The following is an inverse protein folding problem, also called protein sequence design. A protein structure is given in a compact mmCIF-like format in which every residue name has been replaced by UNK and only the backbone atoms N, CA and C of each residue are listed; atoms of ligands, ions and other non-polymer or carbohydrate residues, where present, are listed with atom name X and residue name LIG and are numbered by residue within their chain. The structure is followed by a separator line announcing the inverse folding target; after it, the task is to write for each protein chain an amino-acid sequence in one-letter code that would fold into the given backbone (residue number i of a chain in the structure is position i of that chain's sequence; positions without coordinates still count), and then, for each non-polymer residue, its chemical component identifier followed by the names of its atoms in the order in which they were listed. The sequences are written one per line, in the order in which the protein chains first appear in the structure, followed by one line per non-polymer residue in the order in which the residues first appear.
data_IF_198593693718
#
_entry.id   IF_198593693718
#
_cell.length_a   1.000
_cell.length_b   1.000
_cell.length_c   1.000
_cell.angle_alpha   90.00
_cell.angle_beta   90.00
_cell.angle_gamma   90.00
#
_symmetry.space_group_name_H-M   'P 1'
#
loop_
_entity.id
_entity.type
_entity.pdbx_description
1 polymer ?
#
# COMPACT_ATOMS: atom_id res chain seq x y z
N UNK A 1 27.06 53.16 -27.49
CA UNK A 1 25.70 52.67 -27.83
C UNK A 1 25.43 51.75 -26.97
N UNK A 2 24.16 51.92 -26.11
CA UNK A 2 23.95 51.10 -24.74
C UNK A 2 22.88 50.21 -25.86
N UNK A 3 23.27 48.86 -25.99
CA UNK A 3 22.52 48.02 -26.64
C UNK A 3 20.68 47.88 -25.68
N UNK A 4 20.28 48.57 -25.64
CA UNK A 4 18.74 47.96 -25.23
C UNK A 4 18.41 46.51 -25.33
N UNK A 5 19.11 45.48 -24.09
CA UNK A 5 18.66 44.02 -24.15
C UNK A 5 16.40 44.15 -24.03
N UNK A 6 16.57 44.15 -25.67
CA UNK A 6 14.46 43.79 -25.34
C UNK A 6 14.42 42.76 -24.58
N UNK A 7 13.65 43.53 -23.32
CA UNK A 7 12.94 42.45 -22.59
C UNK A 7 12.31 41.26 -23.18
N UNK A 8 12.59 40.08 -23.00
CA UNK A 8 12.47 38.88 -23.36
C UNK A 8 10.71 38.36 -22.87
N UNK A 9 9.80 38.15 -23.81
CA UNK A 9 8.72 38.12 -23.53
C UNK A 9 8.22 37.21 -21.97
N UNK A 10 8.42 37.74 -20.75
CA UNK A 10 8.41 36.88 -19.97
C UNK A 10 7.04 35.65 -19.66
N UNK A 11 7.35 34.40 -19.58
CA UNK A 11 5.69 33.59 -19.54
C UNK A 11 5.46 33.94 -18.13
N UNK A 12 3.71 34.25 -17.75
CA UNK A 12 3.21 34.24 -16.87
C UNK A 12 3.93 33.07 -15.93
N UNK A 13 3.66 32.77 -14.57
CA UNK A 13 3.97 32.53 -13.61
C UNK A 13 3.27 30.86 -13.44
N UNK A 14 1.62 31.09 -13.58
CA UNK A 14 0.47 30.37 -13.63
C UNK A 14 0.62 29.64 -14.78
N UNK A 15 0.80 30.05 -16.07
CA UNK A 15 1.31 29.14 -17.15
C UNK A 15 2.19 28.34 -17.04
N UNK A 16 3.33 29.14 -16.48
CA UNK A 16 4.29 28.22 -16.13
C UNK A 16 4.26 27.34 -15.01
N UNK A 17 3.22 26.82 -14.09
CA UNK A 17 2.81 26.18 -13.28
C UNK A 17 1.80 24.98 -13.64
N UNK A 18 1.13 25.54 -14.74
CA UNK A 18 0.34 24.85 -15.55
C UNK A 18 0.65 23.46 -16.55
N UNK A 19 2.02 24.33 -16.79
CA UNK A 19 2.78 23.48 -17.67
C UNK A 19 3.20 22.56 -17.04
N UNK A 20 4.45 22.68 -15.99
CA UNK A 20 4.88 21.58 -15.16
C UNK A 20 4.21 20.92 -14.73
N UNK A 21 2.72 21.00 -13.81
CA UNK A 21 2.02 19.88 -13.82
C UNK A 21 1.47 19.27 -14.47
N UNK A 22 1.74 19.15 -15.43
CA UNK A 22 1.23 18.49 -16.77
C UNK A 22 2.89 17.45 -17.36
N UNK A 23 3.57 17.88 -16.62
CA UNK A 23 5.09 16.92 -16.82
C UNK A 23 5.25 15.74 -16.04
N UNK A 24 6.05 14.47 -16.12
CA UNK A 24 6.58 13.57 -15.99
C UNK A 24 7.51 13.86 -14.57
N UNK A 25 7.11 13.39 -13.57
CA UNK A 25 7.91 13.32 -12.45
C UNK A 25 9.81 13.31 -12.36
N UNK A 26 10.01 12.67 -13.34
CA UNK A 26 11.22 12.45 -13.51
C UNK A 26 12.14 13.82 -14.23
N UNK A 27 11.00 14.66 -15.07
CA UNK A 27 11.52 15.29 -15.91
C UNK A 27 11.53 16.80 -14.64
N UNK A 28 10.16 17.13 -14.16
CA UNK A 28 10.55 17.57 -12.86
C UNK A 28 11.67 18.03 -11.86
N UNK A 29 11.85 16.36 -11.56
CA UNK A 29 13.16 16.30 -10.72
C UNK A 29 14.36 16.87 -11.00
N UNK A 30 14.45 16.53 -12.43
CA UNK A 30 15.67 17.42 -13.39
C UNK A 30 15.59 18.81 -13.28
N UNK A 31 14.09 19.19 -13.18
CA UNK A 31 14.05 20.73 -13.44
C UNK A 31 14.33 21.80 -12.00
N UNK A 32 14.22 20.52 -11.09
CA UNK A 32 14.98 21.29 -9.97
C UNK A 32 16.13 21.81 -9.89
N UNK A 33 16.91 21.54 -10.74
CA UNK A 33 18.17 22.26 -11.13
C UNK A 33 18.24 23.77 -12.26
N UNK A 34 17.34 23.71 -12.90
CA UNK A 34 17.33 25.12 -13.85
C UNK A 34 17.12 26.71 -13.40
N UNK A 35 16.17 26.31 -11.51
CA UNK A 35 15.97 27.65 -10.82
C UNK A 35 15.62 27.41 -9.70
N UNK A 36 16.07 28.12 -8.32
CA UNK A 36 15.09 28.10 -7.28
C UNK A 36 13.72 28.27 -7.60
N UNK A 37 13.50 29.03 -7.99
CA UNK A 37 11.67 29.18 -8.23
C UNK A 37 11.21 27.44 -8.20
N UNK A 38 11.50 27.09 -9.38
CA UNK A 38 11.13 25.45 -9.72
C UNK A 38 11.52 24.75 -8.73
N UNK A 39 12.21 24.78 -8.30
CA UNK A 39 13.26 23.72 -7.17
C UNK A 39 12.03 23.84 -5.93
N UNK A 40 11.85 25.10 -5.24
CA UNK A 40 10.82 25.41 -4.30
C UNK A 40 9.44 24.85 -4.94
N UNK A 41 9.22 25.05 -5.86
CA UNK A 41 7.50 24.87 -6.41
C UNK A 41 7.38 22.96 -6.49
N UNK A 42 8.63 22.47 -6.78
CA UNK A 42 8.70 20.93 -7.11
C UNK A 42 8.72 20.49 -5.61
N UNK A 43 9.37 20.90 -5.06
CA UNK A 43 10.05 19.95 -3.55
C UNK A 43 9.36 20.44 -2.67
N UNK A 44 8.46 21.60 -2.38
CA UNK A 44 8.01 22.05 -0.84
C UNK A 44 6.59 22.44 -1.79
N UNK A 45 5.86 23.04 -2.70
CA UNK A 45 4.57 23.61 -2.66
C UNK A 45 3.61 22.30 -2.84
N UNK A 46 2.78 21.93 -1.74
CA UNK A 46 2.06 21.44 -1.54
C UNK A 46 0.96 21.12 -2.56
N UNK A 47 0.59 22.02 -3.32
CA UNK A 47 -1.05 22.73 -3.62
C UNK A 47 -0.09 22.24 -5.19
N UNK A 48 1.27 22.56 -5.76
CA UNK A 48 1.55 22.14 -6.89
C UNK A 48 2.10 20.37 -6.71
N UNK A 49 2.33 19.64 -5.87
CA UNK A 49 2.75 18.45 -5.65
C UNK A 49 1.33 17.85 -6.02
N UNK A 50 0.11 18.12 -5.02
CA UNK A 50 -0.98 17.38 -5.00
C UNK A 50 -1.54 17.64 -6.60
N UNK A 51 -1.63 18.46 -7.41
CA UNK A 51 -2.44 18.96 -8.47
C UNK A 51 -1.13 17.71 -9.12
N UNK A 52 0.04 18.03 -9.35
CA UNK A 52 0.80 17.03 -10.26
C UNK A 52 -0.05 15.59 -10.20
N UNK A 53 0.08 15.07 -8.83
CA UNK A 53 -0.67 13.61 -8.38
C UNK A 53 -1.71 13.29 -9.00
N UNK A 54 -2.85 14.19 -8.82
CA UNK A 54 -4.30 14.05 -9.66
C UNK A 54 -3.76 14.22 -11.30
N UNK A 55 -3.13 14.96 -11.36
CA UNK A 55 -3.04 15.04 -13.09
C UNK A 55 -2.41 13.47 -13.83
N UNK A 56 -1.30 13.10 -12.87
CA UNK A 56 -1.04 11.72 -13.29
C UNK A 56 -1.82 10.42 -12.75
N UNK A 57 -2.57 10.68 -12.19
CA UNK A 57 -3.55 9.46 -11.65
C UNK A 57 -4.69 9.34 -12.65
N UNK A 58 -5.32 10.67 -13.08
CA UNK A 58 -6.29 10.90 -14.09
C UNK A 58 -5.60 10.93 -15.58
N UNK A 59 -4.63 11.14 -16.28
CA UNK A 59 -4.13 10.79 -17.07
C UNK A 59 -3.60 9.45 -17.65
N UNK A 60 -3.98 8.49 -17.10
CA UNK A 60 -3.88 6.87 -17.26
C UNK A 60 -2.72 6.73 -17.72
N UNK A 61 -1.93 7.26 -18.54
CA UNK A 61 -0.16 7.56 -18.98
C UNK A 61 0.73 7.46 -17.88
N UNK A 62 0.33 7.81 -16.37
CA UNK A 62 1.22 8.31 -15.33
C UNK A 62 1.23 7.40 -14.49
N UNK A 63 0.75 6.08 -14.62
CA UNK A 63 0.76 4.89 -14.28
C UNK A 63 2.18 4.22 -14.64
N UNK A 64 3.06 3.86 -13.82
CA UNK A 64 5.16 3.44 -13.81
C UNK A 64 4.99 2.35 -13.15
N UNK A 65 5.37 1.20 -13.39
CA UNK A 65 5.06 0.14 -12.93
C UNK A 65 6.96 -0.23 -11.84
N UNK A 66 6.50 -0.59 -10.57
CA UNK A 66 7.58 -0.79 -9.38
C UNK A 66 7.74 -2.40 -9.72
N UNK A 67 8.71 -2.63 -10.49
CA UNK A 67 9.01 -4.74 -10.00
C UNK A 67 10.22 -4.41 -8.65
N UNK A 68 9.78 -5.80 -8.21
CA UNK A 68 10.51 -5.82 -7.02
C UNK A 68 11.24 -7.20 -7.54
N UNK A 69 12.43 -7.77 -8.22
CA UNK A 69 12.71 -9.06 -8.67
C UNK A 69 13.79 -9.16 -7.09
N UNK A 70 13.88 -9.83 -6.35
CA UNK A 70 15.09 -10.01 -4.95
C UNK A 70 15.67 -11.33 -5.65
N UNK A 71 16.96 -11.31 -5.27
CA UNK A 71 17.88 -11.84 -5.55
C UNK A 71 17.76 -13.59 -4.75
N UNK A 72 18.57 -14.30 -5.07
CA UNK A 72 18.22 -16.10 -4.50
C UNK A 72 18.79 -16.23 -3.79
N UNK A 73 20.37 -15.22 -3.46
CA UNK A 73 20.56 -15.54 -1.82
C UNK A 73 20.20 -15.12 -0.71
N UNK A 74 19.32 -16.34 -0.21
CA UNK A 74 19.59 -16.65 0.90
C UNK A 74 20.89 -15.93 1.92
N UNK A 75 21.20 -15.10 2.89
CA UNK A 75 21.93 -14.66 3.48
C UNK A 75 22.19 -15.52 5.03
N UNK A 76 23.06 -16.52 5.00
CA UNK A 76 23.69 -17.10 5.83
C UNK A 76 23.55 -16.74 7.19
N UNK A 77 23.60 -15.29 7.28
CA UNK A 77 23.79 -14.31 8.37
C UNK A 77 22.65 -13.52 8.11
N UNK A 78 22.56 -13.66 9.82
CA UNK A 78 21.37 -12.63 10.48
C UNK A 78 21.58 -10.98 10.04
N UNK A 79 21.12 -10.61 9.93
CA UNK A 79 20.95 -8.62 9.48
C UNK A 79 20.32 -7.75 10.51
N UNK A 80 19.62 -8.69 11.14
CA UNK A 80 19.20 -7.60 12.44
C UNK A 80 20.18 -6.85 13.07
N UNK A 81 21.49 -7.07 13.40
CA UNK A 81 22.14 -5.96 14.15
C UNK A 81 23.27 -5.18 13.15
N UNK A 82 22.82 -5.08 11.66
CA UNK A 82 23.37 -4.68 10.76
C UNK A 82 22.83 -2.79 10.95
N UNK A 83 23.19 -1.47 11.15
CA UNK A 83 22.35 -0.73 10.86
C UNK A 83 21.38 -0.39 9.63
N UNK A 84 20.39 -0.49 10.54
CA UNK A 84 18.98 -0.11 9.59
C UNK A 84 19.51 1.05 8.05
N UNK A 85 19.96 1.79 8.57
CA UNK A 85 20.49 2.81 7.95
C UNK A 85 21.46 2.81 7.01
N UNK A 86 22.39 2.18 6.75
CA UNK A 86 23.48 1.67 6.20
C UNK A 86 23.11 0.88 4.84
N UNK A 87 22.24 0.11 5.00
CA UNK A 87 21.32 -0.79 3.36
C UNK A 87 20.62 -0.08 2.66
N UNK A 88 19.71 0.98 3.38
CA UNK A 88 18.62 1.54 2.42
C UNK A 88 19.14 1.77 0.67
N UNK A 89 20.31 2.61 0.81
CA UNK A 89 20.76 3.21 -0.36
C UNK A 89 21.16 1.77 -1.23
N UNK A 90 21.86 0.39 -1.25
CA UNK A 90 22.19 -0.86 -2.09
C UNK A 90 20.85 -1.12 -2.42
N UNK A 91 19.78 -1.03 -1.36
CA UNK A 91 18.41 -1.61 -1.74
C UNK A 91 17.49 -1.06 -2.49
N UNK A 92 17.71 0.21 -2.34
CA UNK A 92 17.15 1.71 -3.51
C UNK A 92 17.79 1.29 -4.50
N UNK A 93 18.94 1.37 -5.14
CA UNK A 93 19.47 0.73 -6.61
C UNK A 93 18.97 -0.62 -6.94
N UNK A 94 18.99 -1.83 -6.04
CA UNK A 94 18.53 -2.96 -6.30
C UNK A 94 16.88 -2.58 -7.12
N UNK A 95 15.96 -2.03 -6.13
CA UNK A 95 14.76 -1.82 -6.50
C UNK A 95 14.76 -0.48 -7.88
N UNK A 96 15.59 0.02 -7.61
CA UNK A 96 15.61 1.18 -9.05
C UNK A 96 16.05 0.54 -10.42
N UNK A 97 17.11 -0.67 -10.23
CA UNK A 97 17.44 -1.09 -11.50
C UNK A 97 16.76 -2.34 -11.95
N UNK A 98 15.81 -2.83 -11.61
CA UNK A 98 14.80 -3.43 -11.76
C UNK A 98 13.94 -2.81 -12.57
N UNK A 99 13.59 -1.26 -12.12
CA UNK A 99 12.09 -0.92 -12.59
C UNK A 99 12.99 0.03 -14.10
N UNK A 100 14.19 0.01 -14.67
CA UNK A 100 14.61 0.31 -15.78
C UNK A 100 14.86 -0.76 -16.75
N UNK A 101 14.73 -2.10 -16.91
CA UNK A 101 14.66 -2.96 -17.51
C UNK A 101 12.99 -3.77 -18.01
N UNK A 102 11.92 -3.17 -18.02
CA UNK A 102 10.88 -3.76 -18.15
C UNK A 102 10.25 -3.19 -18.88
N UNK A 103 9.85 -3.62 -19.90
CA UNK A 103 9.02 -3.20 -21.40
C UNK A 103 7.81 -1.72 -20.57
N UNK A 104 7.18 -1.06 -21.47
CA UNK A 104 6.42 0.14 -21.03
C UNK A 104 4.79 -0.36 -20.97
N UNK A 105 4.80 -1.94 -21.05
CA UNK A 105 3.23 -2.02 -21.17
C UNK A 105 3.23 -2.58 -20.23
N UNK A 106 3.36 -3.25 -19.60
CA UNK A 106 3.58 -4.09 -17.75
C UNK A 106 3.00 -3.45 -16.86
N UNK A 107 1.48 -4.09 -16.36
CA UNK A 107 1.54 -3.62 -14.95
C UNK A 107 1.69 -4.82 -13.81
N UNK A 108 1.86 -4.00 -12.92
CA UNK A 108 3.29 -4.96 -12.20
C UNK A 108 3.03 -5.80 -11.44
N UNK A 109 4.17 -6.81 -11.26
CA UNK A 109 3.85 -8.02 -10.29
C UNK A 109 5.21 -8.10 -9.30
N UNK A 110 4.51 -8.00 -8.08
CA UNK A 110 5.65 -7.92 -7.08
C UNK A 110 6.25 -9.70 -6.96
N UNK A 111 7.39 -10.10 -6.69
CA UNK A 111 7.78 -11.30 -5.64
C UNK A 111 7.93 -11.27 -4.04
N UNK A 112 7.37 -11.29 -3.72
CA UNK A 112 7.79 -11.51 -1.93
C UNK A 112 8.83 -12.44 -1.64
N UNK A 113 9.75 -11.81 -1.71
CA UNK A 113 11.15 -12.50 -0.89
C UNK A 113 11.85 -12.33 -0.09
N UNK A 114 13.08 -11.67 0.38
CA UNK A 114 12.93 -10.66 1.44
C UNK A 114 12.48 -9.59 2.25
N UNK A 115 12.12 -9.20 1.56
CA UNK A 115 10.93 -8.15 1.46
C UNK A 115 9.18 -8.71 1.52
N UNK A 116 8.20 -8.05 2.05
CA UNK A 116 7.13 -8.04 2.15
C UNK A 116 6.08 -6.63 1.33
N UNK A 117 5.42 -7.08 0.42
CA UNK A 117 4.58 -5.20 0.60
C UNK A 117 3.84 -5.11 1.55
N UNK A 118 3.55 -4.22 2.42
CA UNK A 118 2.78 -3.91 3.43
C UNK A 118 1.61 -2.89 2.31
N UNK A 119 2.22 -1.97 1.50
CA UNK A 119 1.18 -1.28 0.48
C UNK A 119 1.93 -0.42 -0.43
N UNK A 120 0.95 0.64 -1.10
CA UNK A 120 1.44 1.93 -2.35
C UNK A 120 -0.03 2.34 -2.28
N UNK A 121 0.23 3.90 -1.47
CA UNK A 121 -0.41 5.32 -1.58
C UNK A 121 -0.18 6.48 -2.35
N UNK A 122 -0.40 6.95 -3.59
CA UNK A 122 0.17 7.93 -3.80
C UNK A 122 1.80 7.85 -4.37
N UNK A 123 2.15 6.85 -5.00
CA UNK A 123 3.26 6.81 -4.97
C UNK A 123 4.49 6.58 -4.35
N UNK A 124 3.98 6.40 -2.82
CA UNK A 124 5.01 5.58 -2.07
C UNK A 124 4.60 4.03 -1.82
N UNK A 125 5.91 3.62 -1.32
CA UNK A 125 5.80 1.98 -1.44
C UNK A 125 6.26 1.73 -0.08
N UNK A 126 5.53 0.98 0.70
CA UNK A 126 5.66 0.45 2.34
C UNK A 126 5.90 -1.00 1.60
N UNK A 127 7.18 -1.45 2.43
CA UNK A 127 7.99 -2.72 2.46
C UNK A 127 8.46 -3.23 4.18
N UNK A 128 8.19 -4.59 4.03
CA UNK A 128 8.92 -5.05 5.71
C UNK A 128 9.70 -6.00 4.82
N UNK A 129 10.50 -5.76 5.83
CA UNK A 129 12.07 -6.77 6.03
C UNK A 129 11.38 -7.79 7.19
N UNK A 130 11.85 -9.24 6.72
CA UNK A 130 12.13 -10.15 7.79
C UNK A 130 13.04 -10.11 8.36
N UNK A 131 13.74 -10.70 9.47
CA UNK A 131 15.19 -11.45 9.74
C UNK A 131 14.51 -12.82 10.21
N UNK A 132 15.16 -13.71 9.28
CA UNK A 132 15.34 -14.58 9.43
C UNK A 132 16.07 -15.61 10.23
N UNK A 133 16.15 -16.82 10.79
CA UNK A 133 17.06 -16.93 10.92
C UNK A 133 18.32 -16.56 12.47
N UNK A 134 17.53 -15.33 13.32
CA UNK A 134 17.50 -14.86 14.17
C UNK A 134 17.88 -15.63 15.40
N UNK A 135 18.96 -16.04 15.76
CA UNK A 135 19.18 -16.83 17.76
C UNK A 135 18.47 -16.12 18.90
N UNK A 136 18.18 -14.83 18.52
CA UNK A 136 17.03 -14.58 19.37
C UNK A 136 15.52 -14.74 18.89
N UNK A 137 14.88 -15.24 20.20
CA UNK A 137 13.62 -15.97 19.83
C UNK A 137 12.53 -14.96 19.33
N UNK A 138 13.30 -13.39 18.93
CA UNK A 138 12.50 -12.26 18.80
C UNK A 138 12.64 -12.37 17.73
N UNK A 139 10.81 -13.01 16.69
CA UNK A 139 10.98 -11.89 15.37
C UNK A 139 11.24 -10.82 15.36
N UNK A 140 12.24 -10.37 14.23
CA UNK A 140 12.39 -8.62 14.08
C UNK A 140 12.66 -8.52 12.81
N UNK A 141 11.74 -7.47 12.32
CA UNK A 141 11.12 -6.91 10.87
C UNK A 141 11.86 -5.20 11.03
N UNK A 142 11.90 -4.63 9.94
CA UNK A 142 12.22 -3.47 9.32
C UNK A 142 11.36 -3.07 8.50
N UNK A 143 10.86 -1.53 8.70
CA UNK A 143 9.68 -1.10 7.56
C UNK A 143 10.44 0.08 7.11
N UNK A 144 9.92 0.04 5.53
CA UNK A 144 10.88 0.47 4.71
C UNK A 144 9.67 1.60 3.99
N UNK A 145 9.92 2.56 4.01
CA UNK A 145 9.64 3.66 2.93
C UNK A 145 10.01 3.83 1.66
N UNK A 146 9.53 3.97 0.77
CA UNK A 146 10.50 4.45 -0.69
C UNK A 146 9.64 5.13 -1.69
N UNK A 147 10.16 6.58 -2.38
CA UNK A 147 9.91 6.70 -3.05
C UNK A 147 10.58 6.53 -4.57
N UNK A 148 10.64 5.36 -5.42
CA UNK A 148 11.19 5.04 -6.70
C UNK A 148 10.92 6.16 -7.67
N UNK A 149 10.43 7.19 -7.45
CA UNK A 149 10.32 8.33 -8.82
C UNK A 149 11.70 9.40 -8.09
N UNK A 150 11.80 9.73 -6.88
CA UNK A 150 12.70 10.52 -6.52
C UNK A 150 13.77 9.82 -5.80
N UNK A 151 14.16 8.45 -6.04
CA UNK A 151 15.09 7.52 -5.68
C UNK A 151 15.37 7.49 -4.05
N UNK A 152 14.37 8.07 -3.55
CA UNK A 152 14.48 8.20 -2.10
C UNK A 152 13.90 6.73 -0.94
N UNK A 153 14.66 6.59 -0.67
CA UNK A 153 14.53 4.99 0.78
C UNK A 153 14.60 5.08 2.06
N UNK A 154 14.05 4.60 2.86
CA UNK A 154 14.37 4.87 4.17
C UNK A 154 14.01 3.92 5.34
N UNK A 155 14.35 3.76 5.95
CA UNK A 155 14.06 2.85 7.47
C UNK A 155 12.87 3.90 8.28
N UNK A 156 12.39 3.32 9.30
CA UNK A 156 11.41 3.51 9.66
C UNK A 156 11.98 3.29 11.48
N UNK A 157 11.92 4.11 12.03
CA UNK A 157 12.47 3.84 13.22
C UNK A 157 11.28 2.47 13.76
N UNK A 158 11.76 1.86 15.01
CA UNK A 158 11.47 0.83 15.97
C UNK A 158 9.80 1.31 16.69
N UNK A 159 8.83 1.04 15.61
CA UNK A 159 7.59 1.15 16.26
C UNK A 159 7.67 0.56 17.76
N UNK A 160 6.25 1.31 18.88
CA UNK A 160 6.19 0.43 20.14
C UNK A 160 5.82 -0.84 20.55
N UNK A 161 5.37 -1.96 19.64
CA UNK A 161 5.07 -3.28 20.21
C UNK A 161 6.67 -4.42 19.20
N UNK A 162 7.58 -3.94 18.90
CA UNK A 162 8.75 -4.42 17.93
C UNK A 162 9.29 -5.18 19.01
N UNK A 163 8.96 -5.56 20.11
CA UNK A 163 9.17 -6.55 21.14
C UNK A 163 8.55 -7.48 21.51
N UNK A 164 7.70 -7.74 21.35
CA UNK A 164 6.27 -8.71 21.68
C UNK A 164 6.51 -9.98 20.23
N UNK A 165 6.16 -11.50 21.29
CA UNK A 165 6.41 -12.38 20.59
C UNK A 165 5.36 -13.18 19.58
N UNK A 166 4.30 -12.47 19.23
CA UNK A 166 3.21 -12.17 18.18
C UNK A 166 3.86 -11.74 16.92
N UNK A 167 4.65 -11.17 17.00
CA UNK A 167 5.20 -10.35 15.75
C UNK A 167 5.23 -11.08 14.29
N UNK A 168 5.71 -12.22 13.90
CA UNK A 168 5.02 -12.32 13.07
C UNK A 168 4.13 -12.85 12.03
N UNK A 169 2.72 -12.60 12.85
CA UNK A 169 1.69 -11.96 12.65
C UNK A 169 0.94 -10.66 12.49
N UNK A 170 2.28 -9.63 12.38
CA UNK A 170 2.20 -8.03 11.98
C UNK A 170 1.48 -7.93 10.98
N UNK A 171 0.82 -7.02 10.62
CA UNK A 171 0.18 -6.56 9.31
C UNK A 171 0.19 -4.90 9.41
N UNK A 172 0.11 -4.43 7.93
CA UNK A 172 0.83 -2.87 7.99
C UNK A 172 0.06 -2.36 6.86
N UNK A 173 -1.03 -1.13 6.85
CA UNK A 173 -1.16 -0.61 5.77
C UNK A 173 -0.64 0.93 5.72
N UNK A 174 -0.35 1.53 4.04
CA UNK A 174 -0.02 2.40 3.94
C UNK A 174 -0.96 3.17 3.49
N UNK A 175 -1.42 4.43 4.32
CA UNK A 175 -2.21 5.56 3.60
C UNK A 175 -2.03 6.83 3.88
N UNK A 176 -2.56 7.81 2.87
CA UNK A 176 -2.41 9.53 3.01
C UNK A 176 -3.82 9.85 3.79
N UNK A 177 -3.22 10.68 4.62
CA UNK A 177 -4.74 11.12 5.96
C UNK A 177 -4.31 12.66 4.94
N UNK A 178 -5.91 12.89 4.30
CA UNK A 178 -5.94 14.00 3.65
C UNK A 178 -5.45 15.38 5.09
N UNK A 179 -6.42 14.99 6.33
CA UNK A 179 -6.75 16.16 7.02
C UNK A 179 -5.16 16.86 7.26
N UNK A 180 -4.69 15.54 8.06
CA UNK A 180 -3.07 15.86 8.44
C UNK A 180 -2.18 16.31 7.36
N UNK A 181 -2.62 16.05 5.90
CA UNK A 181 -1.66 16.16 4.86
C UNK A 181 -0.54 15.16 5.05
N UNK A 182 -0.43 14.09 5.81
CA UNK A 182 0.94 13.04 5.95
C UNK A 182 0.27 11.43 5.49
N UNK A 183 1.79 11.00 5.38
CA UNK A 183 1.54 9.57 5.16
C UNK A 183 1.97 9.18 6.48
N UNK A 184 1.13 8.07 6.40
CA UNK A 184 0.43 7.41 7.62
C UNK A 184 0.79 5.86 7.56
N UNK A 185 1.58 5.17 8.21
CA UNK A 185 1.41 3.09 8.36
C UNK A 185 0.77 3.00 9.40
N UNK A 186 -0.10 2.32 9.26
CA UNK A 186 -0.99 1.60 10.43
C UNK A 186 -0.59 0.29 10.35
N UNK A 187 0.19 -0.70 11.95
CA UNK A 187 0.63 -1.53 11.96
C UNK A 187 -0.29 -1.66 13.18
N UNK A 188 -0.81 -3.40 12.79
CA UNK A 188 -1.43 -4.32 13.60
C UNK A 188 -1.28 -5.43 13.67
N UNK A 189 -0.91 -5.69 15.23
CA UNK A 189 -0.64 -6.59 15.62
C UNK A 189 -1.49 -7.30 16.36
N UNK A 190 -2.18 -9.25 16.09
CA UNK A 190 -2.44 -9.34 16.69
C UNK A 190 -2.17 -9.80 18.44
N UNK A 191 -3.00 -9.30 19.40
CA UNK A 191 -3.09 -10.22 21.27
C UNK A 191 -4.12 -11.29 21.11
N UNK A 192 -3.65 -11.99 22.13
CA UNK A 192 -4.64 -13.08 22.92
C UNK A 192 -6.04 -12.82 22.08
N UNK A 193 -6.73 -11.63 22.47
CA UNK A 193 -8.01 -11.29 22.53
C UNK A 193 -8.21 -10.03 22.61
N UNK A 194 -7.33 -9.44 21.57
CA UNK A 194 -7.32 -7.65 21.73
C UNK A 194 -6.55 -7.49 20.30
N UNK A 195 -6.36 -6.38 19.77
CA UNK A 195 -5.72 -5.47 18.33
C UNK A 195 -4.92 -4.67 19.40
N UNK A 196 -3.77 -4.84 19.16
CA UNK A 196 -2.49 -3.70 19.43
C UNK A 196 -2.50 -2.89 18.04
N UNK A 197 -2.52 -1.33 17.96
CA UNK A 197 -2.68 -1.26 17.24
C UNK A 197 -1.37 0.39 17.84
N UNK A 198 -0.13 0.89 16.65
CA UNK A 198 0.09 1.62 16.29
C UNK A 198 0.45 2.71 15.02
N UNK A 199 0.50 4.08 14.65
CA UNK A 199 0.31 4.62 14.00
C UNK A 199 1.56 5.59 13.46
N UNK A 200 2.33 5.21 12.71
CA UNK A 200 3.55 5.86 12.11
C UNK A 200 2.98 7.01 11.70
N UNK A 201 3.68 8.15 11.73
CA UNK A 201 3.60 9.69 10.96
C UNK A 201 4.82 10.25 10.40
N UNK A 202 5.00 10.11 8.85
CA UNK A 202 6.29 10.50 8.29
C UNK A 202 6.68 12.02 8.43
N UNK A 203 5.75 12.82 8.63
CA UNK A 203 6.07 14.67 9.05
C UNK A 203 6.52 14.63 10.63
N UNK A 204 5.99 13.37 11.64
CA UNK A 204 6.44 13.57 12.95
C UNK A 204 7.80 12.34 13.30
N UNK A 205 7.96 11.73 12.36
CA UNK A 205 8.68 10.74 12.32
C UNK A 205 8.88 9.76 13.76
N UNK A 206 7.51 9.57 14.05
CA UNK A 206 7.36 8.69 15.20
C UNK A 206 6.20 7.76 15.23
N UNK A 207 5.98 7.12 15.57
CA UNK A 207 5.01 5.91 16.12
C UNK A 207 4.83 6.52 17.15
N UNK A 208 3.15 6.56 17.14
CA UNK A 208 2.14 6.52 18.08
C UNK A 208 1.18 5.56 18.53
N UNK A 209 1.18 5.05 19.71
CA UNK A 209 -0.09 3.92 19.65
C UNK A 209 -1.21 4.57 19.56
N UNK A 210 -2.32 4.30 19.25
CA UNK A 210 -3.64 4.34 19.00
C UNK A 210 -4.27 4.18 20.16
N UNK A 211 -3.84 3.23 20.58
CA UNK A 211 -4.63 2.52 22.44
C UNK A 211 -3.24 0.80 22.51
N UNK A 212 -3.40 0.85 23.56
CA UNK A 212 -2.28 -0.10 24.12
C UNK A 212 -3.25 -1.28 24.05
N UNK A 213 -4.35 -1.60 23.81
CA UNK A 213 -5.12 -2.65 23.72
C UNK A 213 -6.53 -2.34 23.26
N UNK A 214 -6.70 -2.73 21.82
CA UNK A 214 -8.70 -2.32 20.96
C UNK A 214 -9.27 -3.42 21.38
N UNK A 215 -10.26 -3.92 22.41
CA UNK A 215 -10.84 -5.18 22.23
C UNK A 215 -12.11 -5.64 21.11
N UNK A 216 -12.21 -6.18 20.14
CA UNK A 216 -13.51 -6.36 19.24
C UNK A 216 -14.66 -6.21 20.31
N UNK A 217 -15.47 -5.69 19.77
CA UNK A 217 -17.47 -6.32 20.42
C UNK A 217 -17.76 -7.46 20.68
N UNK A 218 -16.94 -8.68 19.88
CA UNK A 218 -17.62 -9.82 20.01
C UNK A 218 -16.06 -10.34 19.98
N UNK A 219 -15.30 -10.90 21.34
CA UNK A 219 -14.01 -11.30 21.59
C UNK A 219 -14.29 -12.88 21.62
N UNK A 220 -13.65 -13.51 20.51
CA UNK A 220 -12.92 -15.09 20.25
C UNK A 220 -11.63 -14.54 19.81
N UNK A 221 -10.43 -15.22 20.10
CA UNK A 221 -8.75 -14.98 19.66
C UNK A 221 -9.25 -15.12 18.19
N UNK A 222 -8.73 -14.15 17.65
CA UNK A 222 -8.42 -13.96 15.92
C UNK A 222 -6.75 -13.92 15.71
N UNK A 223 -6.79 -14.64 14.36
CA UNK A 223 -5.93 -14.79 13.48
C UNK A 223 -6.04 -13.76 12.41
N UNK A 224 -5.61 -12.63 12.06
CA UNK A 224 -5.22 -11.82 11.12
C UNK A 224 -4.80 -13.12 9.87
N UNK A 225 -5.73 -12.81 9.02
CA UNK A 225 -6.07 -13.82 8.04
C UNK A 225 -5.13 -13.11 6.70
N UNK A 226 -5.08 -12.01 6.67
CA UNK A 226 -4.85 -11.24 5.72
C UNK A 226 -4.21 -9.82 5.60
N UNK A 227 -3.67 -9.52 4.52
CA UNK A 227 -2.83 -8.11 4.62
C UNK A 227 -4.10 -6.99 4.65
N UNK A 228 -4.41 -5.82 5.52
CA UNK A 228 -5.29 -4.99 5.87
C UNK A 228 -5.28 -4.27 4.41
N UNK A 229 -6.33 -3.51 3.82
CA UNK A 229 -7.10 -2.40 2.53
C UNK A 229 -7.37 -1.15 3.54
N UNK A 230 -7.07 0.20 2.60
CA UNK A 230 -7.30 1.41 3.47
C UNK A 230 -8.69 1.75 2.57
N UNK A 231 -10.29 2.15 3.06
CA UNK A 231 -10.86 2.29 2.30
C UNK A 231 -11.70 3.76 2.99
N UNK A 232 -11.92 4.81 2.28
CA UNK A 232 -12.70 6.03 2.99
C UNK A 232 -12.10 6.60 4.25
N UNK A 233 -11.01 5.94 4.37
CA UNK A 233 -10.46 7.03 5.68
C UNK A 233 -10.00 6.03 6.97
N UNK A 234 -10.25 4.54 6.12
CA UNK A 234 -10.45 3.93 7.40
C UNK A 234 -9.29 2.10 7.10
N UNK A 235 -9.03 1.32 8.13
CA UNK A 235 -8.48 0.63 7.71
C UNK A 235 -9.17 -0.78 8.09
N UNK A 236 -9.09 -1.74 7.23
CA UNK A 236 -10.46 -2.74 7.27
C UNK A 236 -8.75 -4.10 6.97
N UNK A 237 -9.44 -5.11 7.83
CA UNK A 237 -8.64 -6.83 8.31
C UNK A 237 -9.64 -7.81 8.28
N UNK A 238 -8.87 -8.57 7.38
CA UNK A 238 -10.08 -10.05 8.24
C UNK A 238 -9.35 -10.86 8.89
N UNK A 239 -10.29 -10.87 10.51
CA UNK A 239 -9.90 -11.69 11.33
C UNK A 239 -10.26 -12.94 11.07
N UNK A 240 -9.36 -14.25 11.74
CA UNK A 240 -10.16 -15.67 11.02
C UNK A 240 -10.19 -16.04 12.77
N UNK A 241 -11.18 -16.75 13.09
CA UNK A 241 -11.05 -17.31 14.45
C UNK A 241 -10.22 -19.02 15.03
N UNK A 242 -9.54 -18.56 15.98
CA UNK A 242 -8.40 -19.74 15.82
C UNK A 242 -8.86 -20.74 16.54
N UNK A 243 -10.20 -20.90 17.11
CA UNK A 243 -10.55 -22.02 17.39
C UNK A 243 -11.88 -22.83 16.72
N UNK A 244 -11.71 -22.29 15.11
CA UNK A 244 -12.23 -22.78 13.98
C UNK A 244 -11.93 -22.96 12.68
N UNK A 245 -11.09 -21.59 12.69
CA UNK A 245 -10.11 -21.50 11.42
C UNK A 245 -11.19 -21.35 10.18
N UNK A 246 -12.53 -21.12 10.48
CA UNK A 246 -13.15 -20.76 9.30
C UNK A 246 -14.26 -19.76 9.52
N UNK A 247 -14.56 -19.40 10.97
CA UNK A 247 -15.46 -18.28 10.85
C UNK A 247 -14.39 -16.51 10.66
N UNK A 248 -15.06 -15.84 9.88
CA UNK A 248 -14.13 -14.61 9.56
C UNK A 248 -14.83 -13.69 9.98
N UNK A 249 -14.66 -12.52 10.21
CA UNK A 249 -14.47 -11.23 10.82
C UNK A 249 -14.14 -10.57 10.16
N UNK A 250 -15.05 -9.36 9.55
CA UNK A 250 -14.24 -8.09 8.74
C UNK A 250 -13.89 -6.45 10.15
N UNK A 251 -12.76 -6.25 10.74
CA UNK A 251 -12.69 -5.68 11.42
C UNK A 251 -12.19 -4.30 10.70
N UNK A 252 -13.02 -3.44 11.27
CA UNK A 252 -12.45 -1.51 10.80
C UNK A 252 -12.12 -0.94 12.22
N UNK A 253 -10.91 -0.01 11.44
CA UNK A 253 -10.61 0.65 12.20
C UNK A 253 -10.77 2.20 11.51
N UNK A 254 -12.19 2.84 12.97
CA UNK A 254 -11.93 4.32 12.24
C UNK A 254 -10.97 5.52 12.49
N UNK A 255 -10.03 5.86 11.95
CA UNK A 255 -8.82 6.45 12.07
C UNK A 255 -9.39 7.71 13.07
N UNK A 256 -11.00 8.63 12.30
CA UNK A 256 -11.12 9.31 12.75
C UNK A 256 -11.84 9.22 13.68
N UNK A 257 -12.74 8.78 14.68
CA UNK A 257 -13.17 8.13 16.01
C UNK A 257 -12.51 7.23 16.76
N UNK A 258 -11.19 7.20 16.43
CA UNK A 258 -10.50 6.05 17.44
C UNK A 258 -11.12 4.86 17.92
N UNK A 259 -11.79 4.22 16.92
CA UNK A 259 -12.48 3.25 17.75
C UNK A 259 -12.20 1.84 16.38
N UNK A 260 -12.12 0.24 17.04
CA UNK A 260 -12.44 -0.96 16.15
C UNK A 260 -13.99 -1.35 16.09
N UNK A 261 -14.44 -1.20 14.80
CA UNK A 261 -16.25 -1.93 14.65
C UNK A 261 -15.42 -3.80 14.39
N UNK A 262 -16.22 -4.22 14.17
CA UNK A 262 -16.72 -5.16 13.15
C UNK A 262 -17.46 -5.36 12.53
N UNK A 263 -17.69 -6.02 11.13
CA UNK A 263 -18.43 -6.16 10.14
C UNK A 263 -18.84 -7.39 9.67
N UNK A 264 -20.14 -7.68 9.80
CA UNK A 264 -20.50 -9.32 9.31
C UNK A 264 -19.70 -9.57 7.91
N UNK A 265 -18.90 -10.86 7.13
CA UNK A 265 -19.13 -10.91 6.08
C UNK A 265 -19.96 -11.55 5.78
N UNK A 266 -20.21 -11.58 3.87
CA UNK A 266 -21.64 -12.44 3.19
C UNK A 266 -21.17 -14.07 3.81
N UNK A 267 -22.69 -14.50 3.75
CA UNK A 267 -22.58 -15.96 4.59
C UNK A 267 -22.38 -16.78 3.67
N UNK A 268 -21.83 -17.63 3.90
CA UNK A 268 -21.14 -19.04 3.47
C UNK A 268 -19.99 -18.79 2.40
N UNK A 269 -19.43 -17.52 2.77
CA UNK A 269 -18.35 -17.19 1.97
C UNK A 269 -17.18 -18.13 2.43
N UNK A 270 -16.05 -18.85 2.36
CA UNK A 270 -14.61 -19.51 2.56
C UNK A 270 -13.87 -18.93 1.86
N UNK A 271 -13.06 -18.44 2.69
CA UNK A 271 -11.20 -18.15 2.50
C UNK A 271 -11.52 -16.97 1.93
N UNK A 272 -12.23 -15.90 2.18
CA UNK A 272 -12.26 -14.34 1.90
C UNK A 272 -11.18 -13.76 1.87
N UNK A 273 -11.03 -12.96 0.65
CA UNK A 273 -10.05 -12.08 0.48
C UNK A 273 -10.83 -10.58 0.25
N UNK A 274 -9.81 -9.91 0.98
CA UNK A 274 -10.20 -8.35 0.89
C UNK A 274 -9.63 -7.12 -0.53
N UNK A 275 -10.15 -6.57 -1.21
CA UNK A 275 -10.09 -5.75 -2.36
C UNK A 275 -11.44 -4.94 -2.73
N UNK A 276 -10.94 -3.95 -3.84
CA UNK A 276 -11.78 -2.83 -4.41
C UNK A 276 -12.25 -3.37 -5.86
N UNK A 277 -13.61 -3.31 -5.65
CA UNK A 277 -13.93 -3.30 -7.27
C UNK A 277 -15.11 -2.33 -7.52
N UNK A 278 -14.68 -1.28 -8.58
CA UNK A 278 -15.54 -0.14 -9.12
C UNK A 278 -15.24 1.01 -8.08
N UNK A 279 -13.83 0.77 -7.47
CA UNK A 279 -13.87 1.79 -6.27
C UNK A 279 -14.10 1.46 -4.98
N UNK A 280 -15.25 0.65 -4.85
CA UNK A 280 -16.00 0.51 -3.37
C UNK A 280 -14.90 -0.85 -3.25
N UNK A 281 -15.22 -1.22 -1.38
CA UNK A 281 -14.65 -2.35 -0.95
C UNK A 281 -15.51 -3.54 -1.49
N UNK A 282 -14.56 -4.67 -1.41
CA UNK A 282 -15.00 -5.87 -2.15
C UNK A 282 -14.28 -6.91 -1.45
N UNK A 283 -15.38 -8.04 -1.30
CA UNK A 283 -14.87 -9.34 -0.88
C UNK A 283 -14.97 -10.34 -1.76
N UNK A 284 -13.61 -11.16 -2.29
CA UNK A 284 -13.80 -12.37 -3.04
C UNK A 284 -13.80 -13.61 -2.46
N UNK A 285 -14.19 -14.84 -2.59
CA UNK A 285 -14.13 -15.71 -1.87
C UNK A 285 -15.38 -16.78 -2.05
N UNK A 286 -14.68 -18.08 -1.59
CA UNK A 286 -15.12 -19.65 -1.99
C UNK A 286 -16.77 -19.73 -2.11
N UNK A 287 -17.55 -20.14 -2.68
CA UNK A 287 -18.82 -20.22 -2.51
C UNK A 287 -19.40 -21.54 -2.86
N UNK A 288 -18.54 -22.84 -2.84
CA UNK A 288 -18.32 -23.76 -3.11
C UNK A 288 -17.41 -24.06 -3.83
N UNK A 289 -16.96 -25.77 -3.89
CA UNK A 289 -15.27 -26.26 -4.04
C UNK A 289 -15.31 -25.50 -5.39
N UNK A 290 -15.93 -25.30 -6.42
CA UNK A 290 -15.41 -24.81 -7.84
C UNK A 290 -15.71 -23.55 -8.32
N UNK A 291 -16.40 -22.54 -7.09
CA UNK A 291 -17.18 -21.15 -7.78
C UNK A 291 -16.73 -20.59 -6.26
N UNK A 292 -15.90 -19.32 -7.10
CA UNK A 292 -15.56 -17.65 -6.45
C UNK A 292 -16.57 -16.96 -6.39
N UNK A 293 -17.37 -16.40 -5.71
CA UNK A 293 -18.26 -14.73 -5.81
C UNK A 293 -17.53 -13.30 -5.22
N UNK A 294 -17.69 -12.61 -6.23
CA UNK A 294 -17.33 -11.69 -5.31
C UNK A 294 -18.59 -10.28 -5.12
N UNK A 295 -18.37 -9.96 -3.68
CA UNK A 295 -19.77 -9.04 -2.94
C UNK A 295 -18.70 -7.51 -2.78
N UNK A 296 -19.66 -6.84 -2.58
CA UNK A 296 -19.15 -4.81 -2.89
C UNK A 296 -19.90 -4.71 -1.66
N UNK A 297 -19.33 -3.80 -0.95
CA UNK A 297 -20.21 -3.29 0.32
C UNK A 297 -20.76 -2.22 0.29
N UNK A 298 -22.08 -2.23 0.49
CA UNK A 298 -22.90 -0.84 0.45
C UNK A 298 -22.52 0.15 1.68
N UNK A 299 -22.66 1.19 1.26
CA UNK A 299 -23.34 2.04 2.69
C UNK A 299 -24.29 2.34 3.11
N UNK A 300 -25.47 1.88 4.01
CA UNK A 300 -26.84 2.59 3.67
C UNK A 300 -26.81 4.18 4.16
N UNK A 301 -26.67 4.93 3.89
CA UNK A 301 -26.72 6.49 3.26
C UNK A 301 -28.05 6.83 4.52
N UNK A 302 -28.75 6.46 4.69
CA UNK A 302 -30.01 6.45 5.61
C UNK A 302 -29.12 6.75 6.89
N UNK A 303 -28.39 6.32 7.61
CA UNK A 303 -27.94 6.32 8.90
C UNK A 303 -26.52 7.24 9.15
N UNK A 304 -26.22 7.70 8.53
CA UNK A 304 -24.79 8.83 8.61
C UNK A 304 -24.89 9.81 9.15
N UNK A 305 -26.87 10.25 9.24
CA UNK A 305 -26.95 11.37 9.45
C UNK A 305 -27.76 11.71 11.42
N UNK A 306 -27.28 10.37 11.56
CA UNK A 306 -28.23 10.23 12.90
C UNK A 306 -26.60 9.59 14.15
N UNK A 307 -26.33 10.85 14.51
CA UNK A 307 -24.82 10.79 15.27
C UNK A 307 -25.19 9.53 16.49
N UNK A 308 -25.56 8.29 16.54
CA UNK A 308 -25.15 7.24 16.95
C UNK A 308 -24.00 6.24 16.77
N UNK A 309 -23.44 5.91 17.56
CA UNK A 309 -22.11 5.09 17.47
C UNK A 309 -22.35 3.76 17.17
N UNK A 310 -23.82 3.42 16.13
CA UNK A 310 -23.62 1.49 15.53
C UNK A 310 -23.44 2.01 14.23
N UNK A 311 -23.46 1.03 13.95
CA UNK A 311 -22.52 0.77 12.45
C UNK A 311 -23.80 0.76 11.40
N UNK A 312 -24.02 2.49 10.82
CA UNK A 312 -24.69 2.30 9.85
C UNK A 312 -24.94 0.61 8.84
N UNK A 313 -26.07 0.78 8.45
CA UNK A 313 -26.53 -0.75 7.77
C UNK A 313 -25.45 -0.77 6.71
N UNK A 314 -24.22 -1.81 6.65
CA UNK A 314 -23.50 -2.15 5.99
C UNK A 314 -23.91 -3.47 5.51
N UNK A 315 -23.88 -3.61 4.07
CA UNK A 315 -24.79 -4.37 3.37
C UNK A 315 -23.69 -4.85 2.22
N UNK A 316 -23.77 -6.85 1.91
CA UNK A 316 -22.80 -6.77 0.81
C UNK A 316 -24.30 -7.27 -0.17
N UNK A 317 -24.05 -6.88 -1.42
CA UNK A 317 -24.05 -6.76 -2.68
C UNK A 317 -23.71 -7.84 -3.59
N UNK A 318 -23.79 -8.99 -3.94
CA UNK A 318 -23.21 -9.88 -4.41
C UNK A 318 -23.24 -9.88 -6.27
N UNK A 319 -22.00 -9.52 -6.38
CA UNK A 319 -21.83 -8.57 -8.09
C UNK A 319 -22.24 -9.70 -8.56
N UNK A 320 -21.07 -10.56 -8.90
CA UNK A 320 -20.82 -11.68 -9.89
C UNK A 320 -20.04 -13.36 -9.60
N UNK A 321 -20.43 -14.44 -9.86
CA UNK A 321 -19.73 -15.51 -9.43
C UNK A 321 -18.96 -15.94 -10.68
N UNK A 322 -17.46 -15.72 -10.20
CA UNK A 322 -16.51 -16.17 -11.24
C UNK A 322 -16.34 -17.57 -11.72
N UNK A 323 -15.94 -17.76 -13.13
CA UNK A 323 -16.09 -18.83 -14.20
C UNK A 323 -15.21 -19.85 -13.14
N UNK A 324 -15.89 -21.32 -13.31
CA UNK A 324 -14.84 -22.45 -12.97
C UNK A 324 -13.33 -22.40 -13.45
N UNK A 325 -13.45 -22.35 -14.96
CA UNK A 325 -11.87 -21.84 -15.38
C UNK A 325 -11.10 -20.91 -14.78
N UNK A 326 -11.70 -20.45 -13.91
CA UNK A 326 -10.54 -19.10 -13.43
C UNK A 326 -9.94 -20.23 -11.97
N UNK A 327 -11.05 -21.06 -11.24
CA UNK A 327 -11.07 -21.55 -10.33
C UNK A 327 -10.00 -22.55 -9.98
N UNK A 328 -10.16 -23.11 -11.51
CA UNK A 328 -8.80 -24.17 -11.75
C UNK A 328 -7.50 -24.12 -11.39
N UNK A 329 -6.81 -22.84 -11.38
CA UNK A 329 -5.75 -22.28 -11.60
C UNK A 329 -5.78 -22.58 -9.76
N UNK A 330 -5.25 -23.41 -9.09
CA UNK A 330 -4.47 -24.00 -7.70
C UNK A 330 -3.36 -23.49 -7.14
N UNK A 331 -3.55 -23.10 -6.26
CA UNK A 331 -4.46 -21.86 -5.17
C UNK A 331 -3.51 -20.90 -5.57
N UNK A 332 -4.87 -20.01 -6.10
CA UNK A 332 -4.98 -18.25 -6.25
C UNK A 332 -4.27 -17.62 -5.55
N UNK A 333 -3.07 -17.53 -5.51
CA UNK A 333 -2.60 -15.88 -4.36
C UNK A 333 -3.11 -14.52 -5.07
N UNK A 334 -4.34 -14.26 -4.87
CA UNK A 334 -4.79 -13.04 -5.69
C UNK A 334 -4.28 -11.74 -5.22
N UNK A 335 -3.88 -11.38 -6.42
CA UNK A 335 -3.13 -10.34 -7.03
C UNK A 335 -3.57 -8.59 -6.97
N UNK A 336 -4.94 -8.55 -7.24
CA UNK A 336 -5.11 -8.06 -7.23
C UNK A 336 -6.40 -7.02 -7.88
N UNK A 337 -7.39 -6.12 -7.86
CA UNK A 337 -8.32 -6.07 -8.97
C UNK A 337 -7.37 -4.74 -9.47
N UNK A 338 -7.51 -4.46 -10.55
CA UNK A 338 -6.68 -3.06 -11.60
C UNK A 338 -7.68 -2.31 -11.58
N UNK A 339 -7.16 -0.93 -11.45
CA UNK A 339 -8.41 0.46 -12.05
C UNK A 339 -8.79 -0.32 -13.34
N UNK A 340 -8.43 -0.70 -14.36
CA UNK A 340 -9.23 -0.91 -15.27
C UNK A 340 -10.40 -2.18 -15.51
N UNK A 341 -10.78 -2.09 -14.48
CA UNK A 341 -11.87 -3.32 -14.30
C UNK A 341 -11.39 -4.56 -14.21
N UNK A 342 -9.93 -5.23 -14.34
CA UNK A 342 -9.62 -6.40 -14.94
C UNK A 342 -9.35 -6.94 -13.65
N UNK A 343 -9.30 -8.25 -13.46
CA UNK A 343 -8.81 -9.26 -12.24
C UNK A 343 -7.10 -9.81 -12.48
N UNK A 344 -6.77 -9.06 -11.83
CA UNK A 344 -5.08 -10.28 -11.95
C UNK A 344 -5.06 -11.26 -11.38
N UNK A 345 -4.53 -12.45 -11.93
CA UNK A 345 -4.25 -13.81 -11.21
C UNK A 345 -2.78 -14.24 -11.14
N UNK A 346 -2.20 -15.05 -10.85
CA UNK A 346 -1.28 -15.82 -11.09
C UNK A 346 -1.46 -17.20 -11.47
N UNK A 347 -0.90 -18.19 -12.01
CA UNK A 347 -0.79 -19.59 -11.76
C UNK A 347 0.51 -19.80 -10.56
N UNK A 348 0.65 -21.17 -10.00
CA UNK A 348 1.43 -21.83 -9.44
C UNK A 348 2.73 -22.02 -10.39
N UNK A 349 2.38 -22.07 -11.60
CA UNK A 349 3.56 -21.91 -12.79
C UNK A 349 3.91 -21.02 -13.03
N UNK A 350 3.14 -19.26 -12.48
CA UNK A 350 3.33 -18.27 -12.50
C UNK A 350 3.28 -17.92 -14.28
N UNK A 351 2.02 -18.36 -14.44
CA UNK A 351 1.53 -18.08 -15.80
C UNK A 351 0.65 -16.96 -14.91
N UNK A 352 0.49 -15.87 -15.53
CA UNK A 352 -0.06 -14.68 -15.41
C UNK A 352 -1.59 -13.88 -16.82
N UNK A 353 -2.64 -14.01 -16.06
CA UNK A 353 -3.84 -13.93 -16.65
C UNK A 353 -4.57 -12.57 -16.38
N UNK A 354 -5.55 -12.33 -17.09
CA UNK A 354 -6.50 -11.34 -16.08
C UNK A 354 -7.51 -11.69 -16.53
N UNK A 355 -8.78 -11.27 -15.49
CA UNK A 355 -10.27 -11.36 -16.27
C UNK A 355 -10.33 -10.29 -15.94
N UNK A 356 -11.32 -9.60 -17.36
CA UNK A 356 -12.01 -8.42 -17.55
C UNK A 356 -13.25 -8.78 -17.10
N UNK A 357 -13.75 -7.73 -16.65
CA UNK A 357 -14.94 -8.06 -15.53
C UNK A 357 -16.62 -7.64 -16.75
N UNK A 358 -16.24 -6.85 -17.44
CA UNK A 358 -17.26 -5.72 -18.37
C UNK A 358 -17.38 -7.05 -19.67
N UNK A 359 -15.95 -7.90 -20.31
CA UNK A 359 -16.26 -8.48 -21.20
C UNK A 359 -16.45 -10.41 -21.07
N UNK A 360 -16.32 -10.29 -19.85
CA UNK A 360 -16.06 -11.60 -19.00
C UNK A 360 -15.67 -12.97 -20.47
N UNK A 361 -14.49 -11.89 -20.41
CA UNK A 361 -12.59 -13.16 -20.55
C UNK A 361 -11.63 -13.07 -19.72
N UNK A 362 -11.04 -13.88 -20.40
CA UNK A 362 -9.65 -14.43 -19.20
C UNK A 362 -9.05 -14.10 -20.47
N UNK A 363 -8.33 -13.39 -20.53
CA UNK A 363 -6.74 -12.80 -21.30
C UNK A 363 -5.94 -13.15 -20.60
N UNK A 364 -5.11 -13.77 -21.55
CA UNK A 364 -3.19 -14.09 -21.08
C UNK A 364 -2.87 -12.75 -21.49
N UNK A 365 -2.04 -12.80 -20.75
CA UNK A 365 -1.28 -11.21 -20.22
C UNK A 365 0.33 -11.29 -21.40
N UNK A 366 0.08 -11.52 -22.26
CA UNK A 366 1.09 -11.83 -23.32
C UNK A 366 2.24 -13.09 -22.75
N UNK A 367 1.97 -13.84 -22.12
CA UNK A 367 3.08 -15.28 -21.45
C UNK A 367 3.85 -14.41 -20.86
N UNK A 368 3.36 -13.78 -20.14
CA UNK A 368 4.75 -13.11 -18.69
C UNK A 368 3.94 -14.48 -17.93
N UNK A 369 5.21 -14.97 -17.95
CA UNK A 369 6.28 -16.23 -16.76
C UNK A 369 6.77 -15.59 -15.67
N UNK A 370 5.78 -16.06 -14.32
CA UNK A 370 6.83 -15.39 -13.30
C UNK A 370 7.28 -16.81 -12.53
N UNK A 371 8.52 -17.09 -11.70
CA UNK A 371 9.02 -17.93 -11.36
C UNK A 371 7.88 -18.73 -10.26
N UNK A 372 7.65 -19.76 -10.78
CA UNK A 372 6.62 -20.99 -10.31
C UNK A 372 6.81 -21.61 -8.98
N UNK A 373 8.24 -21.17 -8.36
CA UNK A 373 8.36 -21.88 -6.80
C UNK A 373 7.54 -21.75 -5.92
N UNK A 374 7.12 -22.92 -5.23
CA UNK A 374 6.33 -23.14 -4.57
C UNK A 374 6.12 -21.77 -2.89
N UNK A 375 7.05 -21.40 -2.75
CA UNK A 375 7.42 -20.38 -1.86
C UNK A 375 7.04 -19.04 -2.03
N UNK A 376 6.90 -18.21 -2.82
CA UNK A 376 6.56 -17.13 -3.11
C UNK A 376 5.18 -16.16 -3.43
N UNK A 377 4.69 -15.26 -2.64
CA UNK A 377 3.43 -14.87 -3.01
C UNK A 377 3.99 -13.28 -3.79
N UNK A 378 2.83 -13.45 -5.13
CA UNK A 378 2.83 -12.09 -5.97
C UNK A 378 1.91 -11.08 -5.85
N UNK A 379 2.22 -10.02 -6.06
CA UNK A 379 1.32 -8.71 -5.28
C UNK A 379 1.10 -7.91 -6.30
N UNK A 380 -0.18 -7.13 -6.55
CA UNK A 380 0.11 -6.22 -7.71
C UNK A 380 -0.46 -4.89 -6.64
N UNK A 381 -0.03 -3.92 -6.99
CA UNK A 381 -0.32 -2.16 -6.68
C UNK A 381 -0.33 -1.34 -7.86
N UNK A 382 -1.36 -0.52 -7.72
CA UNK A 382 -1.33 0.47 -8.68
C UNK A 382 -0.52 1.66 -7.98
N UNK A 383 0.73 1.75 -9.20
CA UNK A 383 1.98 2.65 -8.75
C UNK A 383 1.35 3.95 -9.42
N UNK A 384 1.43 5.09 -9.34
CA UNK A 384 2.09 6.67 -10.00
C UNK A 384 3.12 7.08 -9.62
N UNK A 385 4.05 7.71 -10.07
CA UNK A 385 5.41 8.19 -9.72
C UNK A 385 4.94 9.56 -8.97
N UNK A 386 5.55 10.26 -7.71
CA UNK A 386 5.37 11.21 -6.76
C UNK A 386 5.89 12.09 -6.62
N UNK A 387 5.80 13.55 -6.18
CA UNK A 387 6.68 14.29 -5.90
C UNK A 387 6.88 14.14 -4.01
N UNK A 388 5.85 13.84 -3.64
CA UNK A 388 6.02 12.99 -2.24
C UNK A 388 7.41 12.77 -1.64
N UNK A 389 8.19 13.37 -0.77
CA UNK A 389 9.32 12.57 -0.47
C UNK A 389 8.62 11.76 1.10
N UNK A 390 9.59 10.57 1.25
CA UNK A 390 9.59 9.82 2.12
C UNK A 390 10.87 10.37 3.15
N UNK A 391 11.42 11.50 2.53
CA UNK A 391 12.24 11.99 4.12
C UNK A 391 11.59 12.92 5.20
N UNK A 392 11.99 12.63 6.17
CA UNK A 392 11.31 14.14 6.71
C UNK A 392 12.15 15.03 6.79
N UNK A 393 11.07 16.34 7.20
CA UNK A 393 11.61 17.62 7.66
C UNK A 393 12.28 17.46 8.39
N UNK A 394 13.86 18.71 8.08
CA UNK A 394 14.64 18.18 9.76
C UNK A 394 13.83 18.94 10.29
N UNK A 395 14.18 18.01 12.04
CA UNK A 395 13.44 18.48 13.25
C UNK A 395 14.18 19.81 13.33
N UNK A 396 12.59 20.80 13.66
CA UNK A 396 13.37 22.09 13.80
C UNK A 396 13.86 22.03 15.27
N UNK A 397 15.55 22.24 14.92
CA UNK A 397 16.25 22.55 16.28
C UNK A 397 15.62 23.41 17.09
N UNK A 398 15.41 22.88 18.16
CA UNK A 398 15.06 23.82 19.83
C UNK A 398 15.97 25.12 19.65
N UNK A 399 15.34 26.43 19.33
CA UNK A 399 16.51 27.40 19.27
C UNK A 399 16.56 27.40 21.08
N UNK A 400 17.72 26.78 21.55
CA UNK A 400 18.48 26.85 22.78
C UNK A 400 18.65 28.19 22.67
N UNK A 401 17.93 29.09 23.22
CA UNK A 401 17.90 30.70 23.63
C UNK A 401 19.14 30.66 24.75
N UNK A 402 20.69 31.16 24.08
CA UNK A 402 21.40 31.41 25.09
C UNK A 402 21.02 32.81 25.26
N UNK A 403 20.12 33.49 26.19
CA UNK A 403 20.24 34.69 26.84
C UNK A 403 21.80 34.90 27.61
#
# INVERSE_FOLDING_TARGET
MKSSISSLPRIPDDIIIEILTRLPVKSLVRFCCVSKFWQNLITKNRVFIHSQLQNSVNNLSGFSNVLLLNSDEWPSHCTCHENPDIQPQKLAEEVMRASNNLPEVYRLIFRQGKFTLAGCCNGIICLIKYCINCPSRDEKFVVYLCNPALHQFRALPPGNFQALSYISRTSLCLFFDQVSDDYKVVRITPGCNFWLVDIYSISNNSWKPFSSEIVPPWSQPQYLWERPVVYNGSAYWLGCCIENWRSYILNVLDLFQERIGEIVIPDGVQHPHLDFFQGSLAIIGWISTRKKGLWVMKEDSRTAAAGGGGGGGITWTKQLVLPSAITFYKPIRTVGVLFTEKYLMASFEGTVISYDFKNQKVEDQNGVILDGSKRHEYVVADYVPSLFSVIPPPLAEEEFSHT
#
